data_IF_334262340961
#
_entry.id   IF_334262340961
#
_cell.length_a   1.000
_cell.length_b   1.000
_cell.length_c   1.000
_cell.angle_alpha   90.00
_cell.angle_beta   90.00
_cell.angle_gamma   90.00
#
_symmetry.space_group_name_H-M   'P 1'
#
loop_
_entity.id
_entity.type
_entity.pdbx_description
1 polymer ?
#
# COMPACT_ATOMS: atom_id res chain seq x y z
N UNK A 1 -12.62 -10.92 -17.37
CA UNK A 1 -12.23 -11.56 -17.21
C UNK A 1 -10.76 -11.66 -18.06
N UNK A 2 -10.44 -10.99 -17.92
CA UNK A 2 -9.01 -10.24 -19.06
C UNK A 2 -7.69 -9.07 -18.71
N UNK A 3 -8.33 -8.24 -17.72
CA UNK A 3 -7.54 -7.03 -17.10
C UNK A 3 -6.39 -7.73 -16.03
N UNK A 4 -6.85 -8.69 -15.47
CA UNK A 4 -5.62 -9.44 -14.18
C UNK A 4 -4.72 -9.76 -15.39
N UNK A 5 -5.27 -10.68 -16.78
CA UNK A 5 -4.12 -11.21 -17.27
C UNK A 5 -2.68 -9.97 -17.49
N UNK A 6 -3.04 -8.47 -18.01
CA UNK A 6 -1.79 -7.73 -18.11
C UNK A 6 -1.38 -7.36 -16.97
N UNK A 7 -2.18 -7.36 -15.72
CA UNK A 7 -1.38 -7.06 -14.46
C UNK A 7 -0.20 -8.16 -14.12
N UNK A 8 -1.09 -9.17 -14.52
CA UNK A 8 -0.16 -10.82 -13.86
C UNK A 8 1.22 -10.72 -14.87
N UNK A 9 1.02 -10.77 -16.07
CA UNK A 9 2.17 -10.61 -16.90
C UNK A 9 3.33 -9.34 -16.67
N UNK A 10 2.63 -7.91 -16.46
CA UNK A 10 3.83 -7.37 -15.92
C UNK A 10 4.47 -7.62 -14.68
N UNK A 11 3.68 -8.70 -13.90
CA UNK A 11 4.29 -8.50 -12.55
C UNK A 11 5.17 -9.48 -12.73
N UNK A 12 5.00 -10.80 -13.82
CA UNK A 12 6.03 -11.68 -14.23
C UNK A 12 7.10 -11.41 -14.50
N UNK A 13 6.99 -10.50 -15.57
CA UNK A 13 8.27 -9.54 -16.42
C UNK A 13 8.87 -8.70 -15.44
N UNK A 14 8.15 -8.14 -14.07
CA UNK A 14 9.11 -7.29 -13.30
C UNK A 14 9.57 -8.14 -12.22
N UNK A 15 9.50 -9.64 -12.05
CA UNK A 15 9.85 -10.76 -11.21
C UNK A 15 10.89 -11.40 -11.99
N UNK A 16 11.06 -11.71 -13.46
CA UNK A 16 12.13 -12.33 -13.98
C UNK A 16 13.59 -11.10 -14.90
N UNK A 17 13.21 -9.79 -14.61
CA UNK A 17 13.94 -8.93 -14.81
C UNK A 17 14.57 -8.63 -14.00
N UNK A 18 15.81 -9.52 -13.83
CA UNK A 18 16.88 -9.14 -12.42
C UNK A 18 17.48 -7.83 -11.53
N UNK A 19 16.85 -6.73 -11.60
CA UNK A 19 17.34 -4.99 -11.99
C UNK A 19 15.93 -4.72 -11.50
N UNK A 20 14.85 -4.86 -11.42
CA UNK A 20 13.87 -3.92 -10.37
C UNK A 20 13.12 -4.23 -9.39
N UNK A 21 13.71 -3.03 -8.18
CA UNK A 21 13.11 -3.63 -6.62
C UNK A 21 11.28 -3.84 -6.67
N UNK A 22 11.31 -5.21 -6.48
CA UNK A 22 9.55 -5.68 -6.89
C UNK A 22 9.11 -5.15 -4.94
N UNK A 23 9.49 -4.82 -4.26
CA UNK A 23 9.35 -4.18 -3.02
C UNK A 23 9.03 -2.62 -3.35
N UNK A 24 9.70 -1.80 -3.97
CA UNK A 24 9.57 -0.21 -4.62
C UNK A 24 7.95 0.08 -5.50
N UNK A 25 8.59 -1.07 -6.50
CA UNK A 25 7.66 -1.24 -8.01
C UNK A 25 6.31 -1.39 -7.64
N UNK A 26 5.96 -2.71 -6.87
CA UNK A 26 4.59 -3.35 -6.58
C UNK A 26 4.10 -3.66 -5.58
N UNK A 27 4.72 -3.63 -4.47
CA UNK A 27 4.16 -3.81 -3.17
C UNK A 27 4.03 -2.41 -2.35
N UNK A 28 5.06 -1.25 -2.67
CA UNK A 28 4.76 0.05 -2.28
C UNK A 28 3.15 0.50 -2.84
N UNK A 29 3.00 0.42 -4.03
CA UNK A 29 1.64 0.94 -4.71
C UNK A 29 1.18 0.51 -4.22
N UNK A 30 0.87 -0.88 -3.69
CA UNK A 30 0.00 -1.79 -3.62
C UNK A 30 -0.69 -1.31 -1.66
N UNK A 31 0.56 -1.25 -1.34
CA UNK A 31 0.07 -0.58 0.09
C UNK A 31 -0.21 0.52 0.51
N UNK A 32 0.03 1.81 -0.76
CA UNK A 32 -0.73 2.64 -1.21
C UNK A 32 -2.20 3.13 -1.29
N UNK A 33 -2.54 2.30 -2.07
CA UNK A 33 -3.89 1.54 -2.44
C UNK A 33 -4.71 1.19 -1.38
N UNK A 34 -3.99 0.28 -0.78
CA UNK A 34 -5.39 -0.36 0.27
C UNK A 34 -5.33 0.60 1.56
N UNK A 35 -4.18 1.38 1.83
CA UNK A 35 -4.11 2.83 2.75
C UNK A 35 -5.43 3.52 2.37
N UNK A 36 -5.52 4.11 0.79
CA UNK A 36 -6.34 5.23 0.16
C UNK A 36 -7.57 4.13 0.40
N UNK A 37 -7.78 3.00 0.58
CA UNK A 37 -9.29 2.25 0.75
C UNK A 37 -9.55 2.27 1.92
N UNK A 38 -8.89 2.39 2.72
CA UNK A 38 -9.03 1.97 4.24
C UNK A 38 -8.87 3.36 4.28
N UNK A 39 -8.51 4.30 3.94
CA UNK A 39 -8.97 6.20 4.43
C UNK A 39 -10.48 6.15 4.06
N UNK A 40 -11.17 5.89 2.65
CA UNK A 40 -12.33 5.84 2.40
C UNK A 40 -13.50 5.22 2.87
N UNK A 41 -13.26 4.12 4.10
CA UNK A 41 -13.86 4.10 4.91
C UNK A 41 -14.02 4.94 6.34
N UNK A 42 -13.55 6.10 6.07
CA UNK A 42 -13.81 6.99 7.04
C UNK A 42 -12.75 6.76 8.44
N UNK A 43 -11.76 5.97 8.51
CA UNK A 43 -11.27 5.40 9.28
C UNK A 43 -10.06 6.24 9.62
N UNK A 44 -9.51 7.08 10.39
CA UNK A 44 -8.41 8.33 10.20
C UNK A 44 -7.23 7.47 10.97
N UNK A 45 -7.77 6.44 12.01
CA UNK A 45 -6.66 5.37 12.79
C UNK A 45 -6.71 3.79 12.05
N UNK A 46 -5.91 3.29 11.99
CA UNK A 46 -5.60 1.56 11.85
C UNK A 46 -4.10 1.19 11.97
N UNK A 47 -4.14 0.07 11.88
CA UNK A 47 -3.44 -1.17 12.51
C UNK A 47 -2.56 -2.03 11.46
N UNK A 48 -1.69 -2.01 11.36
CA UNK A 48 -0.52 -3.13 10.17
C UNK A 48 -1.77 -4.44 10.11
N UNK A 49 -2.49 -5.03 10.87
CA UNK A 49 -3.66 -5.83 10.98
C UNK A 49 -5.05 -5.25 9.91
N UNK A 50 -5.48 -4.23 9.65
CA UNK A 50 -6.19 -3.68 9.02
C UNK A 50 -5.51 -3.78 7.28
N UNK A 51 -4.50 -2.93 7.82
CA UNK A 51 -3.81 -3.00 6.18
C UNK A 51 -3.68 -4.18 5.47
N UNK A 52 -3.56 -5.30 6.11
CA UNK A 52 -3.25 -6.70 6.02
C UNK A 52 -4.91 -7.27 5.32
N UNK A 53 -5.71 -7.14 5.78
CA UNK A 53 -6.99 -7.67 6.11
C UNK A 53 -6.95 -6.66 4.31
N UNK A 54 -7.20 -5.70 4.07
CA UNK A 54 -7.67 -4.59 3.24
C UNK A 54 -6.74 -5.27 1.75
N UNK A 55 -5.38 -5.51 2.11
CA UNK A 55 -4.84 -6.14 1.20
C UNK A 55 -5.44 -7.47 0.36
N UNK A 56 -5.60 -8.20 1.86
CA UNK A 56 -6.51 -9.65 1.34
C UNK A 56 -7.79 -9.17 0.64
N UNK A 57 -8.70 -8.51 1.00
CA UNK A 57 -9.83 -8.09 0.31
C UNK A 57 -9.50 -7.70 -0.99
N UNK A 58 -8.78 -7.19 -1.53
CA UNK A 58 -8.43 -6.33 -2.64
C UNK A 58 -7.50 -7.13 -3.62
N UNK A 59 -6.90 -8.11 -2.97
CA UNK A 59 -5.71 -8.56 -4.22
C UNK A 59 -5.84 -10.40 -3.89
N UNK A 60 -6.77 -10.43 -2.62
CA UNK A 60 -7.00 -12.19 -2.46
C UNK A 60 -5.59 -13.13 -2.14
N UNK A 61 -4.65 -12.41 -1.63
CA UNK A 61 -3.03 -13.03 -1.04
C UNK A 61 -2.78 -12.09 0.45
N UNK A 62 -2.26 -13.18 1.01
CA UNK A 62 -2.20 -12.69 2.57
C UNK A 62 -0.52 -12.74 2.88
N UNK A 63 -0.41 -11.37 2.92
CA UNK A 63 0.82 -10.85 3.24
C UNK A 63 1.26 -11.16 4.93
N UNK A 64 2.57 -11.01 4.88
CA UNK A 64 3.18 -11.74 6.18
C UNK A 64 3.02 -10.16 7.17
N UNK A 65 2.40 -10.02 8.76
CA UNK A 65 2.09 -8.80 9.26
C UNK A 65 3.81 -7.98 9.30
N UNK A 66 4.68 -8.31 9.33
CA UNK A 66 5.53 -7.91 9.27
C UNK A 66 6.49 -7.13 8.08
N UNK A 67 6.27 -7.45 6.49
CA UNK A 67 6.53 -7.22 5.59
C UNK A 67 4.80 -5.96 5.76
N UNK A 68 3.69 -6.30 5.93
CA UNK A 68 2.86 -5.03 6.35
C UNK A 68 3.29 -3.88 6.61
N UNK A 69 4.03 -4.16 7.88
CA UNK A 69 4.67 -2.73 8.79
C UNK A 69 5.70 -2.20 7.97
N UNK A 70 6.61 -2.80 7.05
CA UNK A 70 7.93 -2.27 6.70
C UNK A 70 6.69 -1.98 5.19
N UNK A 71 6.01 -2.36 4.65
CA UNK A 71 5.13 -1.57 3.64
C UNK A 71 4.61 -0.22 4.08
N UNK A 72 4.21 0.19 5.01
CA UNK A 72 3.22 1.51 5.50
C UNK A 72 4.20 2.46 5.84
N UNK A 73 5.80 1.80 6.20
CA UNK A 73 6.90 3.23 6.48
C UNK A 73 7.26 3.42 5.00
N UNK A 74 7.72 2.01 3.97
CA UNK A 74 8.43 2.63 2.17
C UNK A 74 6.65 3.45 1.95
N UNK A 75 5.72 3.36 1.88
CA UNK A 75 4.34 3.85 1.49
C UNK A 75 4.42 5.10 2.16
N UNK A 76 4.89 5.94 3.34
CA UNK A 76 4.62 7.01 3.82
C UNK A 76 6.16 7.67 3.55
N UNK A 77 7.07 6.87 3.14
CA UNK A 77 8.26 7.85 2.93
C UNK A 77 8.47 8.11 1.28
N UNK A 78 7.64 7.10 0.39
CA UNK A 78 7.74 7.06 -0.87
C UNK A 78 6.39 8.13 -0.87
N UNK A 79 5.47 8.96 -0.66
CA UNK A 79 4.77 10.13 -0.88
C UNK A 79 5.54 11.10 -0.79
N UNK A 80 5.51 12.22 -1.81
CA UNK A 80 5.85 13.62 -1.83
C UNK A 80 5.45 13.99 -1.21
N UNK A 81 6.54 15.36 -1.05
CA UNK A 81 5.57 16.53 0.16
C UNK A 81 4.53 16.86 -0.32
N UNK A 82 3.99 17.30 -1.23
CA UNK A 82 2.60 17.73 -1.27
C UNK A 82 1.96 16.44 -0.84
N UNK A 83 1.97 15.18 -0.67
CA UNK A 83 0.88 14.30 -0.52
C UNK A 83 1.02 14.01 1.00
N UNK A 84 2.40 14.17 1.25
CA UNK A 84 2.45 14.40 2.76
C UNK A 84 1.76 15.61 3.62
N UNK A 85 1.43 16.46 3.24
CA UNK A 85 0.95 17.45 3.57
C UNK A 85 -0.60 17.26 4.07
N UNK A 86 -1.24 16.79 2.47
CA UNK A 86 -2.59 16.38 2.58
C UNK A 86 -3.29 15.03 3.38
N UNK A 87 -1.83 14.24 3.25
CA UNK A 87 -2.56 12.83 4.31
C UNK A 87 -2.44 13.33 5.60
N UNK A 88 -1.65 13.87 5.69
CA UNK A 88 -0.70 13.78 7.06
C UNK A 88 -0.47 12.52 7.84
N UNK A 89 0.33 11.81 7.28
CA UNK A 89 0.39 10.50 7.77
C UNK A 89 1.72 10.51 8.82
N UNK A 90 1.21 9.82 10.13
CA UNK A 90 1.60 9.82 11.28
C UNK A 90 2.37 8.36 11.27
N UNK A 91 3.19 7.66 11.39
CA UNK A 91 3.73 6.44 11.51
C UNK A 91 3.84 6.32 13.02
N UNK A 92 3.51 5.39 14.09
CA UNK A 92 4.14 4.74 15.38
C UNK A 92 4.51 3.48 15.39
N UNK A 93 4.81 3.58 16.48
CA UNK A 93 5.33 1.63 17.18
C UNK A 93 5.95 1.08 15.48
N UNK A 94 6.73 1.45 15.03
CA UNK A 94 7.48 1.20 13.91
C UNK A 94 6.23 0.48 12.95
N UNK A 95 5.76 1.00 12.09
CA UNK A 95 4.67 0.52 11.28
C UNK A 95 3.61 -0.31 12.01
N UNK A 96 3.71 -0.33 13.25
CA UNK A 96 2.21 -1.36 14.01
C UNK A 96 0.85 -0.83 13.95
N UNK A 97 1.14 0.92 13.63
CA UNK A 97 -0.28 1.77 13.89
C UNK A 97 0.35 2.59 13.82
N UNK A 98 -1.06 3.64 12.45
CA UNK A 98 -0.42 4.67 12.01
C UNK A 98 -1.64 5.82 11.99
N UNK A 99 -1.44 6.78 11.77
CA UNK A 99 -2.80 7.53 11.33
C UNK A 99 -3.15 8.65 10.02
N UNK A 100 -4.05 8.37 9.33
CA UNK A 100 -4.04 9.60 8.19
C UNK A 100 -5.27 9.94 7.91
N UNK A 101 -5.23 11.28 7.28
CA UNK A 101 -6.33 12.14 7.06
C UNK A 101 -7.43 11.13 5.91
N UNK A 102 -8.21 11.67 5.48
CA UNK A 102 -8.88 11.19 4.62
C UNK A 102 -8.26 11.85 3.15
N UNK A 103 -7.88 10.05 2.67
CA UNK A 103 -7.01 10.82 1.53
C UNK A 103 -7.40 9.96 0.98
N UNK A 104 -7.93 10.02 -0.58
CA UNK A 104 -8.70 9.47 -1.83
C UNK A 104 -7.66 9.79 -2.96
N UNK A 105 -6.76 8.72 -3.58
CA UNK A 105 -5.83 8.46 -4.79
C UNK A 105 -6.97 8.99 -5.70
N UNK A 106 -7.26 9.94 -6.66
CA UNK A 106 -8.30 10.49 -7.53
C UNK A 106 -7.47 9.47 -8.79
N UNK A 107 -8.73 8.33 -9.08
CA UNK A 107 -8.18 7.31 -10.03
C UNK A 107 -7.65 8.10 -11.32
N UNK A 108 -6.51 7.08 -11.94
CA UNK A 108 -6.49 8.12 -13.08
C UNK A 108 -7.32 7.48 -14.71
#
# INVERSE_FOLDING_TARGET
>A
MSENKLTSYNFLATLTENGKDLYGNVYIPICKRALSKYSEKGKEFGADSDIQEQILEMYGFNVPITIVRQLIKASANSFSRKEKQETAIEIYENGKNFKMKLFCFQSI
#
